data_IF_584102419165
#
_entry.id   IF_584102419165
#
_cell.length_a   1.000
_cell.length_b   1.000
_cell.length_c   1.000
_cell.angle_alpha   90.00
_cell.angle_beta   90.00
_cell.angle_gamma   90.00
#
_symmetry.space_group_name_H-M   'P 1'
#
loop_
_entity.id
_entity.type
_entity.pdbx_description
1 polymer ?
#
# COMPACT_ATOMS: atom_id res chain seq x y z
N UNK A 1 -39.94 -40.16 -9.49
CA UNK A 1 -39.95 -38.45 -9.21
C UNK A 1 -39.80 -38.36 -8.12
N UNK A 2 -39.51 -39.36 -6.65
CA UNK A 2 -39.88 -39.01 -5.66
C UNK A 2 -37.51 -38.65 -5.48
N UNK A 3 -37.09 -39.74 -5.69
CA UNK A 3 -35.76 -39.80 -5.34
C UNK A 3 -34.81 -38.53 -6.11
N UNK A 4 -35.54 -38.16 -7.66
CA UNK A 4 -34.71 -37.44 -8.02
C UNK A 4 -35.12 -35.48 -6.83
N UNK A 5 -36.31 -35.69 -6.79
CA UNK A 5 -36.94 -34.28 -6.35
C UNK A 5 -36.24 -34.06 -4.58
N UNK A 6 -35.76 -35.57 -3.88
CA UNK A 6 -34.90 -35.67 -2.65
C UNK A 6 -33.33 -34.98 -3.59
N UNK A 7 -33.28 -35.91 -4.54
CA UNK A 7 -31.29 -35.25 -4.91
C UNK A 7 -31.47 -33.61 -5.01
N UNK A 8 -32.57 -33.14 -5.93
CA UNK A 8 -32.42 -31.59 -5.94
C UNK A 8 -32.46 -30.95 -4.70
N UNK A 9 -33.28 -30.69 -3.88
CA UNK A 9 -33.48 -30.16 -1.98
C UNK A 9 -32.24 -30.39 -1.91
N UNK A 10 -31.45 -31.84 -1.56
CA UNK A 10 -30.35 -31.87 -0.79
C UNK A 10 -29.68 -30.91 -1.55
N UNK A 11 -29.38 -30.92 -2.90
CA UNK A 11 -28.07 -30.43 -3.53
C UNK A 11 -28.51 -28.92 -3.48
N UNK A 12 -29.50 -28.66 -3.40
CA UNK A 12 -30.39 -27.07 -3.27
C UNK A 12 -29.78 -27.05 -1.62
N UNK A 13 -29.82 -27.42 -0.68
CA UNK A 13 -29.93 -27.37 0.76
C UNK A 13 -28.59 -27.20 0.86
N UNK A 14 -27.86 -27.89 0.20
CA UNK A 14 -26.13 -28.76 0.78
C UNK A 14 -25.44 -26.70 -0.49
N UNK A 15 -25.70 -26.42 -0.93
CA UNK A 15 -25.27 -25.51 -1.83
C UNK A 15 -25.94 -24.34 -1.24
N UNK A 16 -26.98 -24.11 -0.95
CA UNK A 16 -27.10 -23.03 0.18
C UNK A 16 -26.63 -22.77 1.50
N UNK A 17 -26.43 -24.03 2.24
CA UNK A 17 -25.38 -24.01 3.15
C UNK A 17 -24.33 -23.53 3.24
N UNK A 18 -23.55 -24.35 1.74
CA UNK A 18 -21.90 -23.96 1.47
C UNK A 18 -21.93 -22.33 1.32
N UNK A 19 -23.11 -21.58 0.86
CA UNK A 19 -23.11 -20.03 0.98
C UNK A 19 -23.64 -19.66 2.34
N UNK A 20 -23.95 -20.35 2.96
CA UNK A 20 -24.11 -19.53 4.29
C UNK A 20 -22.89 -18.47 4.79
N UNK A 21 -22.15 -19.18 5.19
CA UNK A 21 -20.72 -18.65 5.55
C UNK A 21 -20.28 -16.98 4.92
N UNK A 22 -20.63 -17.34 3.44
CA UNK A 22 -20.34 -16.02 2.81
C UNK A 22 -21.39 -14.91 3.15
N UNK A 23 -22.21 -14.89 3.76
CA UNK A 23 -22.86 -14.32 4.61
C UNK A 23 -22.90 -13.43 5.45
N UNK A 24 -21.70 -13.96 6.29
CA UNK A 24 -21.25 -13.47 7.74
C UNK A 24 -19.87 -13.16 7.41
N UNK A 25 -19.35 -11.65 7.74
CA UNK A 25 -18.33 -11.10 7.83
C UNK A 25 -17.53 -11.59 8.97
N UNK A 26 -17.69 -12.28 9.79
CA UNK A 26 -16.97 -13.15 10.66
C UNK A 26 -17.27 -14.68 10.79
N UNK A 27 -16.41 -15.89 10.63
CA UNK A 27 -16.33 -17.03 11.39
C UNK A 27 -15.05 -17.16 12.77
N UNK A 28 -14.33 -16.37 13.08
CA UNK A 28 -13.59 -17.10 14.24
C UNK A 28 -14.25 -15.84 15.06
N UNK A 29 -14.07 -15.91 16.76
CA UNK A 29 -13.79 -15.12 17.51
C UNK A 29 -13.05 -13.86 17.36
N UNK A 30 -13.70 -12.49 17.69
CA UNK A 30 -12.29 -11.40 17.77
C UNK A 30 -11.31 -11.89 18.21
N UNK A 31 -10.27 -11.57 17.45
CA UNK A 31 -8.83 -11.92 18.55
C UNK A 31 -8.48 -10.81 19.88
N UNK A 32 -7.55 -11.01 20.65
CA UNK A 32 -7.10 -10.72 21.63
C UNK A 32 -6.44 -9.40 21.28
N UNK A 33 -6.21 -8.17 21.39
CA UNK A 33 -5.61 -6.92 20.92
C UNK A 33 -4.65 -6.65 21.99
N UNK A 34 -3.34 -6.79 21.00
CA UNK A 34 -1.99 -6.55 21.73
C UNK A 34 -1.55 -5.05 21.96
N UNK A 35 -0.48 -4.19 22.85
CA UNK A 35 -0.18 -3.11 22.31
C UNK A 35 -0.53 -2.54 24.00
N UNK A 36 0.56 -1.04 23.11
CA UNK A 36 0.09 0.00 23.78
C UNK A 36 -0.48 1.03 23.62
N UNK A 37 -1.21 1.77 24.24
CA UNK A 37 -2.05 3.19 23.78
C UNK A 37 -1.80 3.90 25.45
N UNK A 38 -1.29 5.36 24.83
CA UNK A 38 -1.02 6.17 25.66
C UNK A 38 -2.39 7.19 26.19
N UNK A 39 -2.55 7.33 27.15
CA UNK A 39 -3.54 8.45 27.63
C UNK A 39 -4.31 9.62 26.11
N UNK A 40 -5.91 9.33 26.36
CA UNK A 40 -6.17 10.31 25.40
C UNK A 40 -6.34 9.41 24.01
N UNK A 41 -5.74 8.64 23.60
CA UNK A 41 -5.67 7.80 22.39
C UNK A 41 -6.79 6.44 22.57
N UNK A 42 -7.30 6.16 23.44
CA UNK A 42 -7.95 4.92 24.07
C UNK A 42 -9.03 4.45 23.05
N UNK A 43 -10.00 5.84 22.79
CA UNK A 43 -10.73 5.58 20.73
C UNK A 43 -10.06 4.92 20.22
N UNK A 44 -8.71 4.99 19.49
CA UNK A 44 -7.84 4.26 18.49
C UNK A 44 -8.39 2.48 18.70
N UNK A 45 -7.87 2.10 20.36
CA UNK A 45 -8.04 0.82 20.48
C UNK A 45 -9.23 0.43 20.47
N UNK A 46 -10.25 1.06 20.54
CA UNK A 46 -11.80 0.87 20.83
C UNK A 46 -12.19 0.34 18.84
N UNK A 47 -11.87 1.44 18.11
CA UNK A 47 -11.74 1.48 16.57
C UNK A 47 -10.87 -0.21 16.14
N UNK A 48 -9.47 0.02 15.93
CA UNK A 48 -8.87 -1.16 15.89
C UNK A 48 -9.45 -2.15 16.41
N UNK A 49 -10.31 -2.31 17.18
CA UNK A 49 -10.74 -4.00 18.01
C UNK A 49 -12.50 -3.93 17.16
N UNK A 50 -13.21 -2.82 16.44
CA UNK A 50 -14.34 -2.84 15.80
C UNK A 50 -13.93 -3.29 14.82
N UNK A 51 -12.63 -3.00 13.56
CA UNK A 51 -12.27 -3.99 12.56
C UNK A 51 -12.60 -5.63 12.85
N UNK A 52 -12.13 -5.94 13.97
CA UNK A 52 -12.25 -7.22 13.99
C UNK A 52 -13.74 -7.44 14.08
N UNK A 53 -14.21 -7.11 14.75
CA UNK A 53 -15.67 -7.17 15.34
C UNK A 53 -16.60 -6.59 14.32
N UNK A 54 -16.74 -6.26 13.39
CA UNK A 54 -17.54 -5.71 12.22
C UNK A 54 -16.95 -6.92 10.76
N UNK A 55 -15.65 -7.26 11.13
CA UNK A 55 -15.78 -8.24 10.32
C UNK A 55 -14.70 -7.61 8.54
N UNK A 56 -14.36 -5.76 9.24
CA UNK A 56 -13.60 -5.30 7.80
C UNK A 56 -12.02 -5.84 8.18
N UNK A 57 -11.34 -6.37 9.47
CA UNK A 57 -10.54 -7.28 9.37
C UNK A 57 -10.77 -8.37 9.24
N UNK A 58 -10.59 -9.26 8.89
CA UNK A 58 -10.63 -10.99 8.96
C UNK A 58 -10.21 -11.73 10.06
N UNK A 59 -10.84 -12.05 10.95
CA UNK A 59 -10.23 -12.72 12.26
C UNK A 59 -9.33 -13.91 11.75
N UNK A 60 -9.48 -14.32 10.67
CA UNK A 60 -8.58 -15.10 9.99
C UNK A 60 -7.31 -14.47 9.77
N UNK A 61 -7.48 -13.54 9.85
CA UNK A 61 -6.30 -12.55 9.21
C UNK A 61 -5.81 -11.94 10.65
N UNK A 62 -5.15 -11.00 10.35
CA UNK A 62 -4.00 -10.07 11.60
C UNK A 62 -3.61 -8.73 11.01
N UNK A 63 -3.29 -7.48 12.02
CA UNK A 63 -3.01 -6.52 11.40
C UNK A 63 -2.40 -5.41 12.62
N UNK A 64 -1.87 -4.75 12.42
CA UNK A 64 -1.06 -3.67 13.32
C UNK A 64 -1.31 -2.49 12.72
N UNK A 65 -1.05 -1.21 14.09
CA UNK A 65 -1.51 0.29 14.04
C UNK A 65 -0.55 0.84 14.75
N UNK A 66 0.08 1.68 14.55
CA UNK A 66 1.10 2.38 15.04
C UNK A 66 0.52 3.91 14.89
N UNK A 67 1.01 4.85 15.54
CA UNK A 67 0.59 6.50 15.66
C UNK A 67 1.78 7.12 16.45
N UNK A 68 2.49 7.80 15.84
CA UNK A 68 3.38 8.79 16.63
C UNK A 68 2.49 10.56 16.74
N UNK A 69 2.80 10.96 17.57
CA UNK A 69 2.35 12.42 17.88
C UNK A 69 3.44 12.92 18.40
N UNK A 70 3.49 13.88 17.80
CA UNK A 70 4.83 14.99 18.44
C UNK A 70 6.21 14.21 18.37
N UNK A 71 6.52 13.04 18.45
CA UNK A 71 7.68 12.46 17.77
C UNK A 71 8.06 11.18 18.84
N UNK A 72 6.55 11.44 19.77
CA UNK A 72 6.31 9.91 20.56
C UNK A 72 5.53 9.21 19.58
N UNK A 73 5.73 7.64 20.55
CA UNK A 73 4.97 6.51 19.93
C UNK A 73 3.87 6.58 20.93
N UNK A 74 2.71 6.87 20.74
CA UNK A 74 1.51 7.26 21.63
C UNK A 74 0.53 5.47 21.18
N UNK A 75 0.80 5.09 20.05
CA UNK A 75 -0.28 3.90 19.77
C UNK A 75 0.87 2.90 19.24
N UNK A 76 0.73 1.97 19.34
CA UNK A 76 1.52 0.62 19.18
C UNK A 76 0.51 -0.52 18.96
N UNK A 77 -0.36 -0.85 18.22
CA UNK A 77 -1.20 -2.06 18.36
C UNK A 77 -1.07 -2.98 17.49
N UNK A 78 -1.28 -4.11 17.79
CA UNK A 78 -1.63 -5.51 16.78
C UNK A 78 -2.51 -6.63 17.07
N UNK A 79 -3.13 -7.53 16.58
CA UNK A 79 -3.85 -8.45 16.39
C UNK A 79 -3.86 -9.11 15.58
N UNK A 80 -4.19 -10.76 15.82
CA UNK A 80 -4.88 -11.88 14.53
C UNK A 80 -3.86 -12.74 14.66
N UNK A 81 -3.35 -13.10 13.73
CA UNK A 81 -2.56 -14.17 13.15
C UNK A 81 -1.66 -13.84 11.81
N UNK A 82 0.05 -13.83 12.27
CA UNK A 82 0.56 -13.99 10.98
C UNK A 82 0.48 -14.90 10.28
N UNK A 83 0.34 -16.29 10.26
CA UNK A 83 0.23 -17.07 9.73
C UNK A 83 -1.14 -18.12 9.94
N UNK A 84 -2.87 -18.08 9.82
CA UNK A 84 -3.65 -19.21 10.02
C UNK A 84 -3.69 -20.61 10.10
N UNK A 85 -3.20 -20.85 8.87
CA UNK A 85 -2.76 -22.45 9.06
C UNK A 85 -1.54 -22.87 9.40
N UNK A 86 -0.98 -22.01 9.86
CA UNK A 86 0.90 -22.54 10.49
C UNK A 86 0.25 -22.05 12.21
N UNK A 87 -1.12 -21.53 12.51
CA UNK A 87 -1.69 -21.18 13.87
C UNK A 87 -0.62 -19.95 14.56
N UNK A 88 -0.16 -19.49 13.70
CA UNK A 88 1.06 -18.57 14.37
C UNK A 88 0.62 -16.79 14.31
N UNK A 89 0.31 -16.28 15.35
CA UNK A 89 -0.15 -15.55 15.95
C UNK A 89 0.99 -14.36 15.68
N UNK A 90 -0.23 -12.90 15.43
CA UNK A 90 0.85 -11.91 15.14
C UNK A 90 1.01 -10.83 16.21
N UNK A 91 2.26 -10.94 16.43
CA UNK A 91 3.28 -10.17 17.35
C UNK A 91 4.05 -9.10 17.09
N UNK A 92 4.42 -8.30 18.03
CA UNK A 92 5.11 -6.63 17.73
C UNK A 92 6.15 -6.99 16.82
N UNK A 93 6.79 -8.06 16.58
CA UNK A 93 7.84 -7.91 15.62
C UNK A 93 7.66 -8.50 14.13
N UNK A 94 5.76 -8.42 14.08
CA UNK A 94 5.63 -9.47 12.66
C UNK A 94 5.89 -8.35 11.67
N UNK A 95 6.37 -8.78 10.67
CA UNK A 95 6.91 -7.89 9.33
C UNK A 95 5.57 -8.08 8.15
N UNK A 96 5.03 -7.26 7.35
CA UNK A 96 4.23 -7.27 6.48
C UNK A 96 4.24 -6.29 5.48
N UNK A 97 3.95 -7.53 4.44
CA UNK A 97 4.07 -6.81 2.59
C UNK A 97 3.34 -5.00 2.89
N UNK A 98 3.99 -4.23 2.76
CA UNK A 98 3.48 -2.89 2.58
C UNK A 98 2.73 -2.46 1.01
N UNK A 99 3.34 -3.10 0.26
CA UNK A 99 2.88 -2.50 -1.42
C UNK A 99 3.53 -1.25 -2.08
N UNK A 100 2.46 -0.96 -2.18
CA UNK A 100 2.95 0.68 -2.82
C UNK A 100 2.83 1.73 -1.53
N UNK A 101 2.81 1.46 -0.41
CA UNK A 101 2.97 2.00 0.59
C UNK A 101 4.67 2.10 0.57
N UNK A 102 5.59 1.58 0.08
CA UNK A 102 6.91 1.46 -0.18
C UNK A 102 7.72 2.97 -1.07
N UNK A 103 6.48 3.05 -1.48
CA UNK A 103 6.67 4.39 -3.22
C UNK A 103 7.03 5.75 -1.48
N UNK A 104 6.37 5.63 -0.42
CA UNK A 104 6.56 6.83 0.26
C UNK A 104 7.95 6.81 1.27
N UNK A 105 8.34 5.47 1.20
CA UNK A 105 9.53 5.47 1.41
C UNK A 105 10.98 5.89 0.42
N UNK A 106 10.48 5.15 -1.17
CA UNK A 106 11.45 5.78 -1.74
C UNK A 106 11.25 7.40 -2.11
N UNK A 107 10.61 7.82 -2.07
CA UNK A 107 10.20 9.28 -1.97
C UNK A 107 11.36 10.08 -1.40
N UNK A 108 10.91 9.62 -0.10
CA UNK A 108 11.69 10.10 1.64
C UNK A 108 13.14 9.80 1.14
N UNK A 109 13.81 9.05 0.49
CA UNK A 109 15.13 8.92 -0.09
C UNK A 109 15.79 9.64 -0.72
N UNK A 110 14.52 10.09 -2.04
CA UNK A 110 14.86 11.03 -3.18
C UNK A 110 15.20 12.58 -2.42
N UNK A 111 14.35 12.64 -1.71
CA UNK A 111 14.19 14.07 -0.86
C UNK A 111 15.28 14.18 -0.19
N UNK A 112 15.43 12.90 0.77
CA UNK A 112 17.00 13.47 1.53
C UNK A 112 18.53 13.63 0.25
N UNK A 113 18.04 12.53 -1.00
CA UNK A 113 19.29 13.42 -1.82
C UNK A 113 19.84 14.58 -2.26
N UNK A 114 17.97 15.21 -2.57
CA UNK A 114 18.07 16.87 -2.49
C UNK A 114 18.04 17.28 -2.40
N UNK A 115 17.84 17.38 -0.26
CA UNK A 115 18.54 18.15 0.44
C UNK A 115 20.15 18.40 0.97
N UNK A 116 20.26 16.77 0.20
CA UNK A 116 22.14 16.84 0.66
C UNK A 116 22.43 17.47 -1.25
N UNK A 117 21.77 18.31 -1.60
CA UNK A 117 22.05 18.53 -3.01
C UNK A 117 22.51 17.57 -4.25
N UNK A 118 22.09 16.03 -3.80
CA UNK A 118 22.88 15.58 -5.28
C UNK A 118 21.75 15.20 -5.85
N UNK A 119 20.59 15.53 -5.68
CA UNK A 119 19.48 15.15 -6.93
C UNK A 119 19.06 16.98 -6.64
N UNK A 120 18.23 17.43 -7.74
CA UNK A 120 17.35 18.72 -8.06
C UNK A 120 16.44 18.20 -8.69
N UNK A 121 15.38 18.36 -8.55
CA UNK A 121 13.89 17.56 -8.59
C UNK A 121 13.57 18.60 -10.01
N UNK A 122 13.80 19.94 -10.55
CA UNK A 122 14.08 20.60 -11.84
C UNK A 122 14.98 20.13 -13.00
N UNK A 123 15.75 19.77 -12.76
CA UNK A 123 16.66 19.08 -13.75
C UNK A 123 16.41 17.74 -14.18
N UNK A 124 16.72 17.47 -15.86
CA UNK A 124 16.50 16.60 -16.48
C UNK A 124 17.17 15.13 -15.92
N UNK A 125 16.18 14.26 -15.48
CA UNK A 125 16.62 13.11 -15.25
C UNK A 125 18.24 12.55 -15.81
N UNK A 126 18.39 12.87 -17.16
CA UNK A 126 19.87 12.60 -17.96
C UNK A 126 20.87 13.15 -17.70
N UNK A 127 21.00 13.98 -16.67
CA UNK A 127 22.36 15.03 -16.27
C UNK A 127 22.24 13.98 -14.93
N UNK A 128 21.89 13.14 -14.45
CA UNK A 128 22.50 12.09 -13.29
C UNK A 128 22.40 10.85 -14.12
N UNK A 129 21.73 10.70 -15.34
CA UNK A 129 21.56 9.00 -15.98
C UNK A 129 21.77 9.51 -17.59
N UNK A 130 22.69 9.55 -18.22
CA UNK A 130 22.93 10.04 -19.41
C UNK A 130 21.94 9.02 -20.00
N UNK A 131 22.31 7.67 -19.85
CA UNK A 131 21.31 7.19 -20.90
C UNK A 131 19.84 6.59 -20.66
N UNK A 132 19.47 7.97 -19.49
CA UNK A 132 18.15 7.56 -19.36
C UNK A 132 17.35 8.68 -20.86
N UNK A 133 18.42 9.62 -21.32
CA UNK A 133 17.72 10.04 -21.73
C UNK A 133 17.43 9.88 -23.26
N UNK A 134 17.67 8.90 -23.97
CA UNK A 134 17.39 8.86 -25.35
C UNK A 134 15.75 8.01 -25.06
N UNK A 135 15.35 8.35 -26.18
CA UNK A 135 14.00 7.88 -26.77
C UNK A 135 12.66 9.07 -26.50
N UNK A 136 13.47 10.26 -26.51
CA UNK A 136 12.20 11.23 -25.97
C UNK A 136 12.67 11.51 -24.59
N UNK A 137 12.92 11.13 -23.88
CA UNK A 137 12.81 11.12 -22.51
C UNK A 137 14.07 12.52 -22.06
N UNK A 138 14.62 13.24 -22.74
CA UNK A 138 15.74 14.15 -22.87
C UNK A 138 15.31 15.33 -21.72
N UNK A 139 14.16 15.66 -21.71
CA UNK A 139 13.65 16.74 -20.93
C UNK A 139 12.70 16.52 -19.62
N UNK A 140 12.98 14.61 -19.49
CA UNK A 140 12.20 14.37 -18.16
C UNK A 140 12.71 14.71 -17.12
N UNK A 141 12.18 15.50 -16.04
CA UNK A 141 12.46 16.40 -14.92
C UNK A 141 12.88 15.16 -13.58
N UNK A 142 13.27 15.16 -12.85
CA UNK A 142 13.58 14.09 -11.38
C UNK A 142 11.52 14.25 -11.28
N UNK A 143 10.89 15.73 -10.81
CA UNK A 143 9.90 15.78 -10.80
C UNK A 143 8.70 14.92 -11.37
N UNK A 144 8.92 15.37 -13.10
CA UNK A 144 7.95 14.50 -13.65
C UNK A 144 8.39 13.10 -13.30
N UNK A 145 9.21 12.58 -13.08
CA UNK A 145 9.33 11.37 -12.68
C UNK A 145 8.63 10.56 -11.36
N UNK A 146 9.02 11.14 -10.36
CA UNK A 146 8.55 10.92 -9.28
C UNK A 146 7.19 11.15 -9.63
N UNK A 147 6.18 12.08 -10.11
CA UNK A 147 5.05 12.64 -9.76
C UNK A 147 4.38 11.53 -10.82
N UNK A 148 5.16 10.56 -11.34
CA UNK A 148 4.28 9.39 -12.56
C UNK A 148 4.03 10.27 -13.90
N UNK A 149 4.48 11.51 -14.32
CA UNK A 149 3.80 12.27 -15.65
C UNK A 149 5.43 11.82 -16.54
N UNK A 150 5.81 11.05 -16.62
CA UNK A 150 7.08 10.65 -16.99
C UNK A 150 6.58 9.51 -18.47
N UNK A 151 5.47 9.06 -18.27
CA UNK A 151 5.21 8.39 -19.33
C UNK A 151 5.24 6.66 -19.61
N UNK A 152 5.90 6.84 -18.22
CA UNK A 152 6.71 5.19 -18.44
C UNK A 152 6.41 4.54 -17.35
N UNK A 153 5.33 3.97 -17.24
CA UNK A 153 4.73 3.14 -16.21
C UNK A 153 4.74 1.33 -16.39
N UNK A 154 4.92 0.88 -17.60
CA UNK A 154 5.46 -0.37 -17.95
C UNK A 154 7.45 -0.20 -18.55
N UNK A 155 7.66 -1.28 -18.56
CA UNK A 155 8.93 -1.33 -19.35
C UNK A 155 8.78 -2.49 -20.06
N UNK A 156 8.90 -2.17 -21.33
CA UNK A 156 8.51 -2.82 -22.81
C UNK A 156 9.25 -4.22 -22.81
N UNK A 157 8.78 -5.34 -23.30
CA UNK A 157 9.20 -6.64 -22.95
C UNK A 157 9.00 -7.37 -21.18
N UNK A 158 8.43 -6.44 -20.70
CA UNK A 158 7.78 -6.88 -19.34
C UNK A 158 9.52 -6.83 -18.22
N UNK A 159 9.02 -6.94 -16.59
CA UNK A 159 9.45 -7.40 -15.92
C UNK A 159 9.79 -8.43 -15.61
N UNK A 160 10.98 -9.28 -15.49
CA UNK A 160 11.03 -11.14 -14.61
C UNK A 160 11.73 -10.84 -13.59
N UNK A 161 12.26 -12.46 -12.87
CA UNK A 161 12.75 -12.29 -11.52
C UNK A 161 13.99 -12.25 -12.49
N UNK A 162 14.68 -12.78 -13.50
CA UNK A 162 16.04 -12.76 -13.82
C UNK A 162 16.65 -11.22 -14.37
N UNK A 163 15.68 -11.01 -14.66
CA UNK A 163 16.07 -8.75 -14.94
C UNK A 163 15.89 -8.43 -14.03
N UNK A 164 15.11 -8.41 -12.76
CA UNK A 164 15.29 -7.77 -11.25
C UNK A 164 16.56 -7.98 -10.70
N UNK A 165 17.21 -9.07 -11.11
CA UNK A 165 18.63 -9.53 -10.15
C UNK A 165 19.72 -9.44 -10.62
N UNK A 166 19.65 -8.77 -12.64
CA UNK A 166 20.77 -8.34 -13.11
C UNK A 166 20.74 -6.34 -13.37
N UNK A 167 21.06 -5.92 -12.46
CA UNK A 167 21.49 -4.54 -12.14
C UNK A 167 21.38 -3.96 -13.42
N UNK A 168 22.63 -4.51 -14.10
CA UNK A 168 23.00 -3.29 -15.22
C UNK A 168 21.81 -3.99 -16.77
N UNK A 169 21.24 -5.06 -16.42
CA UNK A 169 20.01 -5.28 -17.58
C UNK A 169 18.83 -4.55 -17.33
N UNK A 170 18.71 -4.59 -16.01
CA UNK A 170 17.25 -3.70 -15.73
C UNK A 170 17.74 -2.38 -15.88
N UNK A 171 19.13 -1.50 -15.46
CA UNK A 171 19.32 -0.42 -16.14
C UNK A 171 18.99 -0.06 -17.66
N UNK A 172 19.79 -0.77 -18.68
CA UNK A 172 19.59 -0.74 -19.59
C UNK A 172 18.04 -0.50 -20.22
N UNK A 173 17.32 -1.77 -19.89
CA UNK A 173 15.53 -1.52 -19.92
C UNK A 173 14.94 -0.61 -19.98
N UNK A 174 15.51 -0.48 -18.01
CA UNK A 174 14.38 1.23 -18.25
C UNK A 174 15.02 2.17 -18.90
N UNK A 175 16.00 2.52 -19.25
CA UNK A 175 16.58 3.57 -20.17
C UNK A 175 16.24 3.50 -21.78
N UNK A 176 15.46 1.67 -21.82
CA UNK A 176 15.41 1.74 -23.53
C UNK A 176 13.74 2.05 -23.71
N UNK A 177 13.22 1.94 -22.46
CA UNK A 177 11.88 2.60 -22.30
C UNK A 177 11.59 3.64 -23.04
N UNK A 178 10.42 3.75 -23.57
CA UNK A 178 9.78 4.61 -24.49
C UNK A 178 8.52 5.76 -23.87
N UNK A 179 8.40 6.77 -23.90
CA UNK A 179 6.50 7.41 -22.88
C UNK A 179 6.03 6.86 -23.89
N UNK A 180 4.59 6.48 -23.13
CA UNK A 180 3.45 6.06 -23.67
C UNK A 180 2.44 7.42 -23.91
N UNK A 181 2.83 8.78 -22.97
CA UNK A 181 2.34 10.10 -23.98
C UNK A 181 3.44 11.01 -23.49
N UNK A 182 3.36 11.91 -24.34
CA UNK A 182 4.43 13.66 -23.94
C UNK A 182 4.23 13.87 -22.58
N UNK A 183 5.86 13.25 -22.24
CA UNK A 183 6.13 13.63 -20.51
C UNK A 183 5.74 15.09 -19.98
N UNK A 184 5.03 14.94 -18.83
CA UNK A 184 4.24 16.24 -18.41
C UNK A 184 3.09 16.44 -19.07
N UNK A 185 2.61 16.04 -19.34
CA UNK A 185 1.57 16.36 -20.29
C UNK A 185 0.16 15.58 -20.05
N UNK A 186 0.48 13.97 -18.86
CA UNK A 186 -0.84 13.60 -17.96
C UNK A 186 0.28 12.64 -17.18
N UNK A 187 -0.61 12.44 -16.10
CA UNK A 187 -0.02 11.75 -14.85
C UNK A 187 -0.75 10.19 -15.15
N UNK A 188 -0.04 9.18 -14.82
CA UNK A 188 -0.23 8.23 -15.05
C UNK A 188 0.66 6.92 -14.18
N UNK A 189 -0.41 6.39 -13.15
CA UNK A 189 0.36 5.68 -11.99
C UNK A 189 1.38 4.56 -12.70
N UNK A 190 2.78 4.86 -12.35
CA UNK A 190 3.69 4.22 -12.40
C UNK A 190 3.77 2.54 -11.30
N UNK A 191 2.80 1.89 -11.70
CA UNK A 191 2.72 0.99 -10.21
C UNK A 191 3.98 0.08 -9.94
N UNK A 192 4.69 -0.44 -10.69
CA UNK A 192 5.75 -0.90 -10.65
C UNK A 192 6.96 -0.42 -10.81
N UNK A 193 7.09 0.52 -11.84
CA UNK A 193 8.75 0.60 -12.87
C UNK A 193 8.95 2.07 -11.79
N UNK A 194 8.29 3.21 -10.88
CA UNK A 194 8.84 3.95 -10.29
C UNK A 194 9.83 3.56 -9.26
N UNK A 195 9.26 2.22 -9.25
CA UNK A 195 10.71 1.96 -7.55
C UNK A 195 11.89 1.55 -8.56
N UNK A 196 11.86 1.04 -9.61
CA UNK A 196 12.82 0.59 -10.23
C UNK A 196 13.51 2.18 -10.83
N UNK A 197 12.98 3.11 -11.47
CA UNK A 197 13.83 4.11 -11.77
C UNK A 197 14.46 4.65 -10.62
N UNK A 198 13.46 4.74 -9.32
CA UNK A 198 14.18 5.65 -8.16
C UNK A 198 15.11 5.35 -8.07
N UNK A 199 15.25 3.76 -7.84
CA UNK A 199 16.51 2.81 -7.05
C UNK A 199 17.94 2.96 -8.68
N UNK A 200 17.53 3.16 -9.97
CA UNK A 200 18.44 3.19 -10.85
C UNK A 200 19.05 4.55 -10.71
N UNK A 201 18.24 5.97 -10.40
CA UNK A 201 18.50 7.55 -10.18
C UNK A 201 19.52 7.18 -8.42
N UNK A 202 19.28 6.64 -7.40
CA UNK A 202 19.45 6.91 -6.32
C UNK A 202 21.33 6.20 -6.15
N UNK A 203 21.43 4.67 -6.93
CA UNK A 203 22.57 4.35 -7.05
C UNK A 203 23.41 5.19 -8.01
N UNK A 204 23.64 6.04 -8.74
CA UNK A 204 24.19 6.90 -9.77
C UNK A 204 24.27 8.88 -9.18
N UNK A 205 23.54 8.98 -8.47
CA UNK A 205 23.53 10.11 -7.49
C UNK A 205 24.37 9.69 -5.90
N UNK A 206 23.98 8.58 -5.21
CA UNK A 206 24.48 8.39 -3.86
C UNK A 206 26.07 7.92 -4.27
N UNK A 207 27.20 8.80 -3.44
CA UNK A 207 28.64 8.60 -3.61
C UNK A 207 29.51 6.88 -3.32
N UNK A 208 28.56 6.82 -2.17
CA UNK A 208 28.88 4.76 -1.84
C UNK A 208 27.62 4.17 -3.19
N UNK A 209 27.36 4.71 -4.21
CA UNK A 209 26.69 4.03 -5.25
C UNK A 209 25.37 2.90 -4.67
N UNK A 210 25.19 3.05 -3.45
CA UNK A 210 23.97 1.85 -2.66
C UNK A 210 22.73 2.15 -4.00
N UNK A 211 22.31 0.73 -3.26
CA UNK A 211 20.74 0.40 -3.71
C UNK A 211 19.56 1.81 -3.02
N UNK A 212 18.56 1.94 -3.51
CA UNK A 212 17.83 2.51 -2.67
C UNK A 212 17.26 2.06 -1.03
N UNK A 213 17.49 0.45 -1.38
CA UNK A 213 17.04 -0.14 0.24
C UNK A 213 17.79 0.14 1.01
N UNK A 214 19.05 -0.37 0.05
CA UNK A 214 20.09 0.24 1.42
C UNK A 214 20.73 1.14 1.78
N UNK A 215 20.19 2.23 1.30
CA UNK A 215 20.35 3.27 1.30
C UNK A 215 19.10 4.28 2.51
N UNK A 216 17.81 3.14 2.46
CA UNK A 216 17.03 3.79 3.35
C UNK A 216 17.25 2.98 4.79
N UNK A 217 18.29 1.45 4.51
CA UNK A 217 18.43 0.75 5.46
C UNK A 217 19.56 1.42 6.62
N UNK A 218 20.42 2.06 5.94
CA UNK A 218 21.80 2.80 6.80
C UNK A 218 21.61 4.41 7.19
N UNK A 219 20.75 5.30 6.41
CA UNK A 219 20.46 6.49 6.89
C UNK A 219 19.08 6.59 7.45
N UNK A 220 18.11 6.02 7.24
CA UNK A 220 16.64 6.43 7.92
C UNK A 220 16.42 4.94 9.24
N UNK A 221 16.77 3.99 8.77
CA UNK A 221 16.10 2.76 9.55
C UNK A 221 16.75 2.48 10.75
N UNK A 222 18.16 2.45 10.20
CA UNK A 222 19.35 2.20 11.03
C UNK A 222 19.11 3.35 12.15
N UNK A 223 19.13 4.36 11.72
CA UNK A 223 19.26 6.03 12.64
C UNK A 223 18.05 5.89 13.12
N UNK A 224 16.61 5.86 12.85
CA UNK A 224 15.67 5.59 13.98
C UNK A 224 14.97 4.62 14.27
N UNK A 225 16.06 2.95 14.26
CA UNK A 225 15.13 1.95 14.77
C UNK A 225 14.29 1.55 14.46
N UNK A 226 13.65 2.07 12.93
CA UNK A 226 12.67 1.72 12.32
C UNK A 226 12.90 0.43 11.56
N UNK A 227 11.96 -0.27 11.63
CA UNK A 227 11.71 -1.83 11.44
C UNK A 227 10.97 -2.55 10.15
N UNK A 228 11.40 -1.82 9.52
CA UNK A 228 11.11 -1.96 8.09
C UNK A 228 12.16 -2.10 6.58
N UNK A 229 11.91 -2.37 5.62
CA UNK A 229 12.59 -2.95 4.75
C UNK A 229 12.78 -2.73 3.20
N UNK A 230 13.37 -2.72 2.77
CA UNK A 230 13.36 -2.27 1.04
C UNK A 230 14.44 -3.55 0.67
N UNK A 231 13.81 -4.34 0.80
CA UNK A 231 14.26 -5.50 0.15
C UNK A 231 14.76 -6.81 1.88
N UNK A 232 13.82 -7.06 2.28
CA UNK A 232 14.30 -8.17 3.26
C UNK A 232 14.94 -8.69 3.05
N UNK A 233 15.87 -8.51 4.43
CA UNK A 233 17.34 -9.95 4.31
C UNK A 233 16.70 -11.49 4.84
N UNK A 234 16.92 -12.24 4.71
CA UNK A 234 16.76 -13.61 4.29
C UNK A 234 16.21 -14.34 5.80
N UNK A 235 17.31 -13.87 6.68
CA UNK A 235 16.90 -14.21 7.76
C UNK A 235 15.97 -13.90 8.81
N UNK A 236 15.51 -12.46 8.22
CA UNK A 236 14.08 -11.73 8.70
C UNK A 236 12.61 -12.45 8.66
N UNK A 237 12.76 -13.85 7.25
CA UNK A 237 11.68 -13.87 6.84
C UNK A 237 10.71 -14.74 7.12
N UNK A 238 11.15 -14.99 8.69
CA UNK A 238 10.64 -16.39 9.63
C UNK A 238 9.76 -15.30 10.28
N UNK A 239 9.80 -13.79 10.43
CA UNK A 239 8.71 -12.80 10.89
C UNK A 239 7.61 -12.51 9.78
N UNK A 240 7.88 -12.81 8.66
CA UNK A 240 6.81 -12.17 7.29
C UNK A 240 5.63 -13.21 7.66
N UNK A 241 4.71 -11.93 7.85
CA UNK A 241 3.26 -12.70 7.43
C UNK A 241 2.47 -12.73 6.37
N UNK A 242 1.92 -13.99 5.72
CA UNK A 242 1.49 -14.93 4.46
C UNK A 242 0.10 -13.84 4.44
N UNK A 243 0.28 -12.98 3.38
CA UNK A 243 -0.92 -12.08 2.85
C UNK A 243 -2.14 -12.91 2.18
N UNK A 244 -3.27 -12.93 2.40
CA UNK A 244 -4.71 -13.17 2.73
C UNK A 244 -5.45 -12.96 1.79
N UNK A 245 -5.87 -13.46 0.22
CA UNK A 245 -7.38 -12.94 -0.35
C UNK A 245 -8.19 -13.65 -0.15
N UNK A 246 -9.19 -13.39 0.59
CA UNK A 246 -10.28 -13.64 1.02
C UNK A 246 -11.03 -12.97 -0.31
N UNK A 247 -12.32 -13.60 -0.78
CA UNK A 247 -13.16 -13.53 -1.50
C UNK A 247 -14.43 -12.28 -0.60
N UNK A 248 -14.41 -11.18 -0.84
CA UNK A 248 -15.42 -10.55 -0.85
C UNK A 248 -17.13 -11.15 -0.52
N UNK A 249 -17.36 -11.25 0.81
CA UNK A 249 -19.09 -11.77 1.39
C UNK A 249 -19.75 -10.72 0.62
N UNK A 250 -20.91 -11.77 0.45
CA UNK A 250 -21.60 -10.59 -0.34
C UNK A 250 -22.26 -9.36 0.33
N UNK A 251 -22.25 -9.40 1.57
CA UNK A 251 -22.34 -7.74 2.10
C UNK A 251 -21.17 -6.92 1.43
N UNK A 252 -19.91 -7.62 2.00
CA UNK A 252 -18.67 -6.51 1.40
C UNK A 252 -18.89 -6.17 0.22
N UNK A 253 -19.55 -6.96 -0.65
CA UNK A 253 -19.75 -6.15 -1.96
C UNK A 253 -21.23 -5.17 -2.27
N UNK A 254 -21.62 -5.11 -1.03
CA UNK A 254 -23.04 -4.49 -1.44
C UNK A 254 -22.45 -3.18 -0.49
N UNK A 255 -21.69 -3.49 0.42
CA UNK A 255 -21.11 -2.18 1.21
C UNK A 255 -20.49 -1.59 0.18
N UNK A 256 -19.84 -1.84 -0.58
CA UNK A 256 -18.37 -1.29 -1.17
C UNK A 256 -18.94 -0.50 -2.52
N UNK A 257 -20.30 -1.25 -3.10
CA UNK A 257 -20.63 -0.50 -3.88
C UNK A 257 -21.88 0.58 -3.71
N UNK A 258 -21.66 0.47 -2.47
CA UNK A 258 -23.00 1.40 -2.14
C UNK A 258 -21.88 2.94 -1.34
N UNK A 259 -20.91 2.48 -1.22
CA UNK A 259 -20.21 3.53 -0.53
C UNK A 259 -19.04 4.04 -1.26
N UNK A 260 -18.68 3.14 -2.34
CA UNK A 260 -17.32 3.57 -3.18
C UNK A 260 -17.49 3.27 -4.63
N UNK A 261 -17.41 5.18 -4.74
CA UNK A 261 -17.80 5.16 -6.18
C UNK A 261 -16.38 4.37 -7.29
N UNK A 262 -15.92 4.20 -7.18
CA UNK A 262 -14.63 3.21 -7.60
C UNK A 262 -15.09 2.29 -8.13
N UNK A 263 -14.94 1.32 -6.57
CA UNK A 263 -15.55 0.02 -6.50
C UNK A 263 -16.31 -0.42 -7.49
N UNK A 264 -17.40 0.34 -7.59
CA UNK A 264 -19.38 0.30 -8.02
C UNK A 264 -18.60 0.63 -9.22
N UNK A 265 -17.85 1.21 -10.05
CA UNK A 265 -17.48 1.48 -11.44
C UNK A 265 -16.86 0.38 -11.74
N UNK A 266 -15.50 -0.14 -11.13
CA UNK A 266 -15.58 -1.31 -11.76
C UNK A 266 -16.01 -2.47 -11.83
N UNK A 267 -16.90 -3.08 -10.37
CA UNK A 267 -17.93 -3.80 -10.64
C UNK A 267 -19.04 -4.01 -12.14
N UNK A 268 -19.50 -2.61 -11.88
CA UNK A 268 -20.09 -2.44 -13.17
C UNK A 268 -19.44 -2.97 -14.85
N UNK A 269 -17.96 -2.41 -14.77
CA UNK A 269 -17.29 -2.61 -16.13
C UNK A 269 -16.94 -4.07 -16.21
N UNK A 270 -16.03 -4.73 -15.14
CA UNK A 270 -15.74 -6.10 -15.09
C UNK A 270 -17.48 -6.75 -16.18
N UNK A 271 -18.63 -6.45 -15.73
CA UNK A 271 -19.50 -7.22 -16.03
C UNK A 271 -20.06 -6.83 -17.60
N UNK A 272 -19.27 -6.10 -17.73
CA UNK A 272 -19.45 -5.40 -19.58
C UNK A 272 -18.33 -5.82 -21.01
N UNK A 273 -17.10 -6.49 -19.95
CA UNK A 273 -15.64 -6.68 -20.99
C UNK A 273 -15.54 -5.74 -21.90
N UNK A 274 -15.35 -4.37 -21.72
CA UNK A 274 -15.52 -3.60 -22.83
C UNK A 274 -13.94 -2.57 -22.48
N UNK A 275 -13.17 -1.93 -23.52
CA UNK A 275 -12.11 -1.01 -23.45
C UNK A 275 -11.88 -0.33 -21.97
N UNK A 276 -12.32 -0.53 -20.97
CA UNK A 276 -12.00 0.42 -20.14
C UNK A 276 -10.92 0.34 -19.51
N UNK A 277 -9.69 -0.28 -19.68
CA UNK A 277 -8.27 -0.22 -19.12
C UNK A 277 -7.82 1.24 -19.53
N UNK A 278 -8.03 1.98 -20.53
CA UNK A 278 -7.77 2.88 -20.95
C UNK A 278 -8.31 4.35 -19.84
N UNK A 279 -9.58 3.55 -19.44
CA UNK A 279 -10.25 5.07 -18.63
C UNK A 279 -9.90 4.56 -16.92
N UNK A 280 -9.59 3.06 -16.59
CA UNK A 280 -8.58 2.80 -15.34
C UNK A 280 -7.92 3.60 -15.34
N UNK A 281 -6.52 3.47 -16.18
CA UNK A 281 -5.81 4.16 -16.53
C UNK A 281 -5.91 5.97 -15.93
N UNK A 282 -6.96 6.39 -17.07
CA UNK A 282 -6.97 8.08 -17.10
C UNK A 282 -8.04 8.17 -15.19
N UNK A 283 -8.50 7.46 -14.14
CA UNK A 283 -8.55 7.45 -13.41
C UNK A 283 -7.50 6.69 -12.40
N UNK A 284 -6.46 6.29 -12.88
CA UNK A 284 -5.58 5.90 -11.76
C UNK A 284 -4.85 7.49 -12.21
N UNK A 285 -4.55 8.11 -13.10
CA UNK A 285 -4.23 9.59 -13.45
C UNK A 285 -4.64 10.52 -12.81
N UNK A 286 -5.86 10.29 -12.19
CA UNK A 286 -6.39 11.22 -11.25
C UNK A 286 -6.47 10.82 -9.51
N UNK A 287 -5.89 9.30 -9.40
CA UNK A 287 -5.91 9.47 -7.94
C UNK A 287 -4.34 9.15 -7.66
N UNK A 288 -4.02 10.64 -7.44
CA UNK A 288 -3.37 10.98 -6.78
C UNK A 288 -3.58 11.28 -5.39
N UNK A 289 -5.15 10.70 -5.10
CA UNK A 289 -5.88 10.55 -4.04
C UNK A 289 -5.31 9.86 -2.60
N UNK A 290 -4.95 10.71 -1.66
CA UNK A 290 -6.07 11.21 -0.28
C UNK A 290 -5.10 12.35 -0.05
N UNK A 291 -5.37 13.48 -0.33
CA UNK A 291 -4.57 14.92 0.41
C UNK A 291 -4.10 16.30 -0.06
N UNK A 292 -4.93 16.46 -1.02
CA UNK A 292 -4.73 17.80 -1.63
C UNK A 292 -6.01 18.98 -0.54
N UNK A 293 -6.41 18.52 0.21
CA UNK A 293 -7.32 19.38 1.10
C UNK A 293 -6.55 19.01 2.55
N UNK A 294 -5.65 17.98 2.71
CA UNK A 294 -4.62 17.84 4.35
C UNK A 294 -3.69 18.09 3.63
N UNK A 295 -2.66 18.76 4.24
CA UNK A 295 -0.90 18.90 3.95
C UNK A 295 -0.54 17.58 4.80
N UNK A 296 -0.58 16.11 4.12
CA UNK A 296 0.09 15.14 4.65
C UNK A 296 0.11 14.70 3.62
N UNK A 297 1.48 14.06 3.90
CA UNK A 297 1.97 12.99 2.90
C UNK A 297 2.48 11.52 3.49
N UNK A 298 2.77 11.05 2.28
CA UNK A 298 2.60 9.62 2.21
C UNK A 298 1.91 8.06 1.00
N UNK A 299 2.27 7.28 1.38
CA UNK A 299 1.02 6.25 0.32
C UNK A 299 0.39 5.29 1.10
N UNK A 300 -0.64 5.14 0.03
CA UNK A 300 -1.13 3.97 0.02
C UNK A 300 -0.48 2.42 -0.54
N UNK A 301 -0.93 1.29 -0.31
CA UNK A 301 -0.82 0.05 -0.71
C UNK A 301 -2.03 -0.76 -0.90
N UNK A 302 -1.73 -2.13 -1.75
CA UNK A 302 -2.74 -2.36 -2.07
C UNK A 302 -3.26 -3.34 -1.13
N UNK A 303 -4.60 -3.76 -0.70
CA UNK A 303 -4.97 -4.45 0.42
C UNK A 303 -5.27 -3.46 1.80
N UNK A 304 -5.52 -2.41 1.64
CA UNK A 304 -5.42 -1.24 2.58
C UNK A 304 -4.38 -0.34 3.80
N UNK A 305 -2.74 -1.06 3.41
CA UNK A 305 -1.83 -0.84 4.15
C UNK A 305 -2.00 0.45 3.42
N UNK A 306 -1.36 1.45 4.78
CA UNK A 306 -1.32 2.45 4.72
C UNK A 306 0.35 3.29 5.92
N UNK A 307 0.64 4.55 5.12
CA UNK A 307 1.57 4.99 5.74
C UNK A 307 1.78 6.66 5.50
N UNK A 308 1.65 7.47 6.65
CA UNK A 308 1.21 8.78 6.21
C UNK A 308 1.39 9.81 7.31
N UNK A 309 2.05 10.84 7.45
CA UNK A 309 2.30 11.45 8.37
C UNK A 309 2.19 13.24 7.86
N UNK A 310 1.63 13.60 8.66
CA UNK A 310 0.76 15.29 9.14
C UNK A 310 2.08 16.50 9.95
N UNK A 311 2.85 16.99 8.96
CA UNK A 311 3.59 18.04 9.78
C UNK A 311 2.94 18.81 10.06
N UNK A 312 2.10 19.95 10.21
CA UNK A 312 1.26 20.80 11.30
C UNK A 312 0.90 20.42 12.00
N UNK A 313 0.10 19.11 12.31
CA UNK A 313 -0.13 18.30 13.50
C UNK A 313 0.73 17.39 14.12
N UNK A 314 1.73 17.00 13.56
CA UNK A 314 3.12 16.35 14.12
C UNK A 314 2.72 14.75 14.36
N UNK A 315 1.99 14.92 13.39
CA UNK A 315 0.97 13.11 13.49
C UNK A 315 1.77 12.46 11.96
N UNK A 316 2.29 10.88 13.21
CA UNK A 316 2.63 10.13 12.00
C UNK A 316 2.20 9.10 12.23
N UNK A 317 1.35 7.95 11.27
CA UNK A 317 0.60 6.70 11.43
C UNK A 317 0.80 5.54 10.45
N UNK A 318 1.17 4.28 10.64
CA UNK A 318 0.95 3.32 10.24
C UNK A 318 0.09 2.50 9.76
N UNK A 319 -0.78 1.72 9.10
CA UNK A 319 -1.49 0.67 9.48
C UNK A 319 -1.06 -0.63 8.45
N UNK A 320 -1.13 -1.68 8.89
CA UNK A 320 -0.35 -2.92 7.95
C UNK A 320 -1.57 -4.44 8.22
N UNK A 321 -2.06 -5.09 7.11
CA UNK A 321 -2.76 -6.01 7.28
C UNK A 321 -2.33 -6.79 6.05
N UNK A 322 -2.33 -8.28 6.84
CA UNK A 322 -2.75 -9.44 5.79
C UNK A 322 -3.71 -9.74 4.84
N UNK A 323 -4.59 -8.98 5.64
CA UNK A 323 -6.34 -9.62 4.89
C UNK A 323 -6.25 -8.26 3.94
N UNK A 324 -5.83 -8.15 2.20
CA UNK A 324 -6.35 -7.69 1.32
C UNK A 324 -7.39 -7.09 1.03
N UNK A 325 -7.97 -6.19 1.66
CA UNK A 325 -9.36 -5.77 1.45
C UNK A 325 -9.53 -5.61 -0.08
N UNK A 326 -10.50 -6.25 -0.75
CA UNK A 326 -11.09 -5.73 -1.84
C UNK A 326 -11.43 -4.31 -2.42
N UNK A 327 -12.12 -3.43 -0.80
CA UNK A 327 -11.70 -2.34 -0.79
C UNK A 327 -10.31 -1.44 -1.14
N UNK A 328 -9.27 -2.25 -0.78
CA UNK A 328 -8.07 -1.42 -0.56
C UNK A 328 -7.90 -1.41 -1.84
N UNK A 329 -8.46 -2.25 -3.00
CA UNK A 329 -7.94 -1.81 -4.52
C UNK A 329 -8.11 -0.47 -4.75
N UNK A 330 -9.04 0.27 -4.06
CA UNK A 330 -9.89 1.72 -4.26
C UNK A 330 -9.28 2.65 -3.92
N UNK A 331 -8.28 2.52 -2.76
CA UNK A 331 -7.20 3.33 -2.75
C UNK A 331 -7.90 3.96 -0.94
N UNK A 332 -9.26 3.75 -0.75
CA UNK A 332 -10.08 4.14 0.22
C UNK A 332 -10.75 3.15 0.95
N UNK A 333 -9.88 2.32 2.23
CA UNK A 333 -10.11 1.15 2.88
C UNK A 333 -10.32 1.74 4.00
N UNK A 334 -11.94 1.05 4.42
CA UNK A 334 -12.57 1.44 5.89
C UNK A 334 -11.77 0.85 7.04
N UNK A 335 -11.03 0.21 7.35
CA UNK A 335 -10.54 0.20 8.57
C UNK A 335 -8.83 1.01 8.76
N UNK A 336 -8.40 1.47 7.59
CA UNK A 336 -7.36 2.75 7.54
C UNK A 336 -7.79 3.89 8.10
N UNK A 337 -8.72 4.01 7.18
CA UNK A 337 -10.07 5.21 7.33
C UNK A 337 -10.19 5.89 8.57
N UNK A 338 -11.05 4.78 9.23
CA UNK A 338 -11.50 5.12 10.55
C UNK A 338 -10.52 5.08 11.76
N UNK A 339 -9.68 4.49 11.66
CA UNK A 339 -8.62 4.89 12.48
C UNK A 339 -7.80 5.78 11.99
N UNK A 340 -7.59 6.74 11.20
CA UNK A 340 -7.18 7.57 11.25
C UNK A 340 -8.11 8.96 11.29
N UNK A 341 -9.57 8.49 11.36
CA UNK A 341 -9.96 10.00 11.44
C UNK A 341 -10.05 9.77 13.38
N UNK A 342 -10.00 8.41 14.19
CA UNK A 342 -10.01 8.66 15.33
C UNK A 342 -8.48 9.11 16.10
N UNK A 343 -7.48 8.56 15.38
CA UNK A 343 -6.32 9.70 15.47
C UNK A 343 -6.47 11.35 15.62
N UNK A 344 -7.23 11.54 14.35
CA UNK A 344 -7.12 13.28 14.59
C UNK A 344 -8.37 13.73 15.28
N UNK A 345 -9.36 12.79 16.18
CA UNK A 345 -10.33 12.93 17.03
C UNK A 345 -9.62 12.94 18.52
N UNK A 346 -8.90 12.19 18.42
CA UNK A 346 -7.75 12.57 20.01
C UNK A 346 -6.67 13.42 19.77
N UNK A 347 -6.37 14.05 19.08
CA UNK A 347 -5.37 14.53 18.96
C UNK A 347 -6.01 16.37 19.33
N UNK A 348 -7.13 16.53 18.53
CA UNK A 348 -8.12 17.69 18.66
C UNK A 348 -8.52 18.00 19.96
N UNK A 349 -8.94 16.55 20.93
CA UNK A 349 -9.24 16.85 22.17
C UNK A 349 -8.15 17.14 23.20
N UNK A 350 -6.86 16.54 22.90
CA UNK A 350 -5.80 16.90 23.65
C UNK A 350 -5.26 18.16 23.73
N UNK A 351 -5.07 18.78 22.03
CA UNK A 351 -5.06 20.06 21.96
C UNK A 351 -5.88 21.57 22.38
N UNK A 352 -7.03 20.95 22.69
CA UNK A 352 -8.30 21.30 23.36
C UNK A 352 -8.13 21.27 25.00
N UNK A 353 -7.33 20.96 25.65
CA UNK A 353 -7.37 20.25 26.90
C UNK A 353 -6.01 21.41 27.46
#
# INVERSE_FOLDING_TARGET
MGVFRQAVLVLTTAVLISFLPSFFRTSFPVPEIYGVVSPGFEEVAEVFRKNFELGWDKSEGGSAFAVYYKGEKVVDLWAGYADQEAKLLWKEDTLSLMFSTTKGLSALVIAMLADRGLIDFKKPVKEYWPEFGQKGKEKITVEMLMEHEAGLPVVYDGITFDLLRDTEALDRALALSEPLWEPGTAHGYHALSIGLFASALVRRVDPKNRTLGQFFAEEVADVFGIDAFIGTPSDQYHRLSRPIHVQPSLLDNIHAFSTNRFYRYIFLTSLFQSPSFALLMDIMKNCGEVCEEMNLFGSAGLGGQIGYADPNKKIGYGFVSRYLSPQGLAFIDPRSKYLQESVLRAVKKIENQ
#
